data_IF_582191029498
#
_entry.id   IF_582191029498
#
_cell.length_a   1.000
_cell.length_b   1.000
_cell.length_c   1.000
_cell.angle_alpha   90.00
_cell.angle_beta   90.00
_cell.angle_gamma   90.00
#
_symmetry.space_group_name_H-M   'P 1'
#
loop_
_entity.id
_entity.type
_entity.pdbx_description
1 polymer ?
#
# COMPACT_ATOMS: atom_id res chain seq x y z
N UNK A 1 -65.25 -1.42 -32.70
CA UNK A 1 -64.43 -0.97 -33.74
C UNK A 1 -63.32 -0.38 -33.26
N UNK A 2 -62.64 -0.79 -32.90
CA UNK A 2 -60.90 -0.59 -32.20
C UNK A 2 -60.04 0.26 -33.56
N UNK A 3 -60.04 1.66 -32.91
CA UNK A 3 -59.79 2.59 -34.00
C UNK A 3 -58.10 2.43 -33.99
N UNK A 4 -57.70 2.65 -35.20
CA UNK A 4 -56.84 2.27 -36.25
C UNK A 4 -55.40 3.54 -35.87
N UNK A 5 -55.48 4.51 -34.97
CA UNK A 5 -54.84 5.31 -34.24
C UNK A 5 -54.35 5.32 -33.08
N UNK A 6 -54.93 4.32 -32.25
CA UNK A 6 -54.51 4.11 -31.32
C UNK A 6 -53.12 3.25 -30.92
N UNK A 7 -53.15 2.47 -32.41
CA UNK A 7 -52.36 1.65 -32.49
C UNK A 7 -50.87 2.32 -33.34
N UNK A 8 -50.69 3.30 -34.01
CA UNK A 8 -50.13 4.29 -33.98
C UNK A 8 -49.31 5.47 -33.14
N UNK A 9 -50.23 5.74 -32.41
CA UNK A 9 -49.75 6.29 -31.64
C UNK A 9 -49.18 5.77 -30.10
N UNK A 10 -49.26 4.52 -29.82
CA UNK A 10 -48.61 3.43 -29.10
C UNK A 10 -47.54 3.21 -29.43
N UNK A 11 -47.46 3.04 -31.28
CA UNK A 11 -45.96 2.31 -31.58
C UNK A 11 -44.86 3.26 -31.53
N UNK A 12 -45.44 4.75 -32.33
CA UNK A 12 -44.86 6.17 -31.54
C UNK A 12 -44.04 6.01 -30.30
N UNK A 13 -44.95 6.35 -29.46
CA UNK A 13 -44.12 6.30 -27.88
C UNK A 13 -43.18 4.79 -27.64
N UNK A 14 -43.35 3.95 -28.07
CA UNK A 14 -42.36 2.71 -27.96
C UNK A 14 -41.19 3.05 -28.86
N UNK A 15 -41.14 3.76 -29.88
CA UNK A 15 -40.08 3.69 -30.94
C UNK A 15 -39.27 5.24 -30.39
N UNK A 16 -39.98 5.87 -29.16
CA UNK A 16 -39.62 7.21 -28.70
C UNK A 16 -38.96 6.48 -27.77
N UNK A 17 -39.51 5.99 -26.81
CA UNK A 17 -38.95 4.93 -25.82
C UNK A 17 -37.39 3.95 -25.88
N UNK A 18 -37.19 3.73 -27.22
CA UNK A 18 -36.23 3.23 -27.91
C UNK A 18 -35.03 3.69 -28.02
N UNK A 19 -35.55 5.04 -28.43
CA UNK A 19 -34.04 6.37 -29.22
C UNK A 19 -33.96 6.82 -27.57
N UNK A 20 -34.54 6.84 -26.17
CA UNK A 20 -33.74 6.89 -25.08
C UNK A 20 -32.52 5.93 -24.53
N UNK A 21 -31.77 5.17 -25.72
CA UNK A 21 -30.36 5.21 -25.88
C UNK A 21 -29.46 6.14 -25.13
N UNK A 22 -28.99 6.41 -24.30
CA UNK A 22 -28.23 7.16 -23.88
C UNK A 22 -27.22 6.74 -24.94
N UNK A 23 -26.62 7.85 -25.37
CA UNK A 23 -25.11 8.12 -26.17
C UNK A 23 -24.16 8.08 -24.94
N UNK A 24 -24.03 6.58 -24.51
CA UNK A 24 -22.67 5.96 -24.11
C UNK A 24 -21.63 6.37 -24.98
N UNK A 25 -21.18 7.47 -24.96
CA UNK A 25 -19.51 7.54 -25.39
C UNK A 25 -18.70 7.05 -24.68
N UNK A 26 -18.47 5.91 -25.12
CA UNK A 26 -17.41 5.18 -24.38
C UNK A 26 -15.96 5.56 -24.17
N UNK A 27 -15.56 5.79 -22.95
CA UNK A 27 -14.72 6.48 -22.33
C UNK A 27 -13.39 5.50 -22.92
N UNK A 28 -11.94 6.04 -23.55
CA UNK A 28 -10.98 5.05 -23.92
C UNK A 28 -10.85 5.06 -22.57
N UNK A 29 -9.75 3.97 -22.85
CA UNK A 29 -9.02 3.47 -21.72
C UNK A 29 -7.71 3.94 -21.23
N UNK A 30 -7.54 4.23 -19.94
CA UNK A 30 -6.04 5.33 -19.56
C UNK A 30 -6.02 4.56 -18.28
N UNK A 31 -4.66 4.64 -17.94
CA UNK A 31 -4.29 4.41 -16.51
C UNK A 31 -3.80 5.75 -16.21
N UNK A 32 -3.06 6.20 -14.79
CA UNK A 32 -2.44 7.15 -14.61
C UNK A 32 -0.99 6.71 -14.62
N UNK A 33 -0.31 5.63 -14.56
CA UNK A 33 0.79 5.19 -14.63
C UNK A 33 0.95 3.94 -15.12
N UNK A 34 2.20 3.64 -16.62
CA UNK A 34 2.53 2.46 -17.06
C UNK A 34 2.81 1.25 -16.38
N UNK A 35 3.24 1.41 -15.45
CA UNK A 35 4.47 0.69 -14.39
C UNK A 35 3.77 1.29 -13.03
N UNK A 36 3.79 -0.76 -12.27
CA UNK A 36 3.03 -0.68 -11.02
C UNK A 36 4.08 -1.12 -10.09
N UNK A 37 4.43 -1.13 -8.94
CA UNK A 37 5.33 -2.04 -8.09
C UNK A 37 4.16 -2.70 -6.95
N UNK A 38 4.44 -3.88 -6.88
CA UNK A 38 3.75 -4.66 -6.37
C UNK A 38 4.05 -5.60 -4.84
N UNK A 39 3.93 -5.20 -4.03
CA UNK A 39 4.76 -6.20 -2.80
C UNK A 39 4.45 -7.78 -2.67
N UNK A 40 5.61 -8.94 -2.95
CA UNK A 40 5.10 -10.14 -2.96
C UNK A 40 4.47 -10.39 -1.86
N UNK A 41 3.28 -11.33 -2.13
CA UNK A 41 1.66 -11.57 -1.25
C UNK A 41 0.80 -10.32 -1.01
N UNK A 42 1.75 -8.83 -1.10
CA UNK A 42 0.51 -8.28 -1.14
C UNK A 42 -0.56 -7.59 -2.36
N UNK A 43 -1.57 -6.85 -2.28
CA UNK A 43 -2.15 -6.28 -3.48
C UNK A 43 -2.27 -4.84 -3.97
N UNK A 44 -1.92 -4.37 -5.38
CA UNK A 44 -2.10 -3.11 -5.84
C UNK A 44 -3.33 -3.00 -6.40
N UNK A 45 -3.83 -1.60 -5.85
CA UNK A 45 -4.69 -1.23 -6.74
C UNK A 45 -4.62 -0.48 -8.35
N UNK A 46 -5.03 -0.85 -9.46
CA UNK A 46 -4.35 -0.05 -10.78
C UNK A 46 -5.52 1.44 -10.85
N UNK A 47 -4.31 2.48 -11.01
CA UNK A 47 -5.07 3.90 -11.05
C UNK A 47 -5.88 3.93 -12.48
N UNK A 48 -7.14 3.27 -12.50
CA UNK A 48 -7.86 4.04 -13.44
C UNK A 48 -7.75 5.81 -13.99
N UNK A 49 -7.35 6.44 -14.86
CA UNK A 49 -7.85 7.14 -15.34
C UNK A 49 -9.39 7.70 -16.45
N UNK A 50 -9.52 6.54 -17.02
CA UNK A 50 -10.87 6.48 -17.47
C UNK A 50 -11.03 5.04 -18.23
N UNK A 51 -12.43 4.76 -18.59
CA UNK A 51 -12.99 3.12 -19.00
C UNK A 51 -14.18 2.94 -18.77
N UNK A 52 -14.96 2.24 -19.05
CA UNK A 52 -16.26 1.78 -19.36
C UNK A 52 -16.25 0.98 -17.86
N UNK A 53 -15.54 0.06 -17.26
CA UNK A 53 -15.98 -1.25 -16.18
C UNK A 53 -15.48 -2.33 -16.49
N UNK A 54 -16.25 -3.14 -17.83
CA UNK A 54 -15.78 -4.00 -18.49
C UNK A 54 -14.42 -4.55 -18.88
N UNK A 55 -13.57 -4.97 -18.17
CA UNK A 55 -11.90 -5.69 -18.46
C UNK A 55 -11.88 -6.96 -18.59
N UNK A 56 -11.12 -7.17 -19.64
CA UNK A 56 -10.50 -8.41 -20.01
C UNK A 56 -9.40 -8.33 -19.30
N UNK A 57 -8.35 -8.85 -18.95
CA UNK A 57 -7.34 -9.19 -17.98
C UNK A 57 -6.39 -10.30 -19.10
N UNK A 58 -4.88 -10.13 -19.42
CA UNK A 58 -4.13 -11.32 -19.71
C UNK A 58 -2.68 -10.86 -18.69
N UNK A 59 -2.36 -11.85 -17.59
CA UNK A 59 -1.07 -11.79 -18.03
C UNK A 59 -0.11 -12.86 -18.12
N UNK A 60 0.92 -12.02 -18.62
CA UNK A 60 1.86 -12.71 -19.46
C UNK A 60 2.69 -14.21 -18.79
N UNK A 61 2.92 -13.68 -17.66
CA UNK A 61 3.86 -14.74 -16.74
C UNK A 61 2.80 -14.75 -15.19
N UNK A 62 1.84 -15.70 -15.20
CA UNK A 62 1.03 -15.75 -13.68
C UNK A 62 1.89 -16.31 -12.74
N UNK A 63 2.64 -16.78 -13.07
CA UNK A 63 3.48 -17.26 -12.10
C UNK A 63 4.44 -16.19 -10.95
N UNK A 64 4.50 -15.10 -11.38
CA UNK A 64 4.73 -14.04 -10.92
C UNK A 64 3.64 -13.54 -9.90
N UNK A 65 2.52 -13.37 -11.16
CA UNK A 65 1.07 -11.84 -10.51
C UNK A 65 -0.37 -12.94 -10.47
N UNK A 66 -1.27 -12.69 -10.25
CA UNK A 66 -2.77 -12.67 -10.77
C UNK A 66 -3.16 -11.25 -10.83
N UNK A 67 -4.32 -11.09 -11.40
CA UNK A 67 -4.79 -9.85 -11.38
C UNK A 67 -6.63 -10.09 -11.87
N UNK A 68 -7.43 -9.40 -10.94
CA UNK A 68 -8.95 -9.03 -11.33
C UNK A 68 -9.63 -7.86 -11.12
N UNK A 69 -11.05 -7.91 -11.80
CA UNK A 69 -11.23 -6.92 -11.71
C UNK A 69 -12.56 -7.06 -10.54
N UNK A 70 -13.17 -6.05 -10.01
CA UNK A 70 -14.05 -5.70 -8.89
C UNK A 70 -15.21 -4.65 -8.92
N UNK A 71 -16.12 -5.22 -9.31
CA UNK A 71 -17.26 -4.16 -9.36
C UNK A 71 -17.80 -3.58 -7.66
N UNK A 72 -17.92 -2.33 -8.59
CA UNK A 72 -19.05 -1.70 -7.32
C UNK A 72 -17.98 -0.30 -6.28
N UNK A 73 -17.08 -0.24 -7.51
CA UNK A 73 -16.53 1.00 -6.73
C UNK A 73 -16.34 2.08 -7.59
N UNK A 74 -15.80 3.05 -6.35
CA UNK A 74 -15.65 4.79 -7.18
C UNK A 74 -14.95 5.06 -7.90
N UNK A 75 -14.52 4.58 -9.01
CA UNK A 75 -13.13 4.32 -10.27
C UNK A 75 -14.55 4.56 -11.72
N UNK A 76 -13.49 4.81 -12.57
CA UNK A 76 -13.84 4.59 -13.77
C UNK A 76 -14.97 3.55 -14.13
N UNK A 77 -16.09 3.88 -14.71
CA UNK A 77 -16.70 2.68 -15.33
C UNK A 77 -17.28 1.62 -13.91
N UNK A 78 -16.97 2.30 -12.65
CA UNK A 78 -17.89 1.27 -11.28
C UNK A 78 -16.85 0.10 -10.87
N UNK A 79 -15.70 -0.24 -11.23
CA UNK A 79 -15.16 -0.87 -11.51
C UNK A 79 -13.54 -0.67 -11.07
N UNK A 80 -13.08 -1.84 -10.28
CA UNK A 80 -11.23 -1.67 -9.90
C UNK A 80 -10.47 -3.00 -10.46
N UNK A 81 -9.34 -2.50 -10.86
CA UNK A 81 -8.50 -3.48 -10.83
C UNK A 81 -7.51 -3.37 -10.32
N UNK A 82 -7.27 -4.50 -9.68
CA UNK A 82 -6.07 -5.24 -8.87
C UNK A 82 -5.31 -6.45 -9.15
N UNK A 83 -4.05 -6.14 -8.70
CA UNK A 83 -3.00 -7.33 -9.00
C UNK A 83 -2.31 -7.63 -7.70
N UNK A 84 -2.48 -9.00 -7.57
CA UNK A 84 -1.84 -9.26 -6.46
C UNK A 84 -0.21 -10.13 -7.13
N UNK A 85 1.18 -9.83 -6.23
CA UNK A 85 1.73 -10.16 -5.99
C UNK A 85 2.36 -11.86 -5.44
N UNK A 86 3.15 -12.53 -6.49
CA UNK A 86 2.66 -13.97 -5.94
C UNK A 86 4.61 -14.48 -5.82
N UNK A 87 5.64 -13.88 -6.74
CA UNK A 87 7.17 -14.10 -6.78
C UNK A 87 7.50 -12.86 -7.37
N UNK A 88 8.86 -12.56 -6.74
CA UNK A 88 9.20 -11.35 -7.68
C UNK A 88 9.86 -11.33 -8.74
N UNK A 89 9.65 -10.44 -9.74
CA UNK A 89 10.60 -10.36 -11.02
C UNK A 89 9.51 -9.76 -11.73
N UNK A 90 9.49 -9.00 -12.76
CA UNK A 90 8.88 -8.27 -13.86
C UNK A 90 7.87 -9.19 -15.12
N UNK A 91 6.62 -8.85 -15.09
CA UNK A 91 5.83 -9.03 -16.05
C UNK A 91 4.95 -8.04 -16.80
N UNK A 92 3.91 -8.31 -17.41
CA UNK A 92 3.14 -7.52 -18.66
C UNK A 92 1.89 -8.09 -18.27
N UNK A 93 0.84 -7.15 -17.76
CA UNK A 93 -0.16 -7.32 -17.82
C UNK A 93 -1.30 -6.30 -18.93
N UNK A 94 -2.07 -6.99 -19.92
CA UNK A 94 -2.49 -6.49 -20.78
C UNK A 94 -4.06 -6.17 -20.36
N UNK A 95 -4.68 -5.04 -20.11
CA UNK A 95 -6.17 -4.76 -19.81
C UNK A 95 -6.47 -4.52 -21.78
N UNK A 96 -7.59 -4.77 -21.52
CA UNK A 96 -8.76 -4.61 -22.54
C UNK A 96 -9.93 -4.27 -22.21
N UNK A 97 -10.71 -2.87 -22.60
CA UNK A 97 -12.23 -2.46 -22.32
C UNK A 97 -12.52 -3.37 -23.41
N UNK A 98 -13.78 -3.96 -23.36
CA UNK A 98 -14.94 -4.40 -23.78
C UNK A 98 -15.62 -3.52 -24.76
N UNK A 99 -15.61 -2.21 -24.14
CA UNK A 99 -16.75 -1.52 -25.00
C UNK A 99 -15.93 -0.91 -26.01
N UNK A 100 -14.59 -0.45 -25.86
CA UNK A 100 -13.73 0.26 -27.29
C UNK A 100 -13.04 -0.62 -27.75
N UNK A 101 -12.58 -2.11 -27.33
CA UNK A 101 -11.84 -2.99 -27.65
C UNK A 101 -10.37 -2.62 -27.63
N UNK A 102 -10.24 -1.17 -26.92
CA UNK A 102 -9.00 -1.22 -26.70
C UNK A 102 -7.86 -1.55 -25.58
N UNK A 103 -6.76 -1.67 -26.37
CA UNK A 103 -5.82 -2.46 -24.66
C UNK A 103 -5.16 -1.71 -24.71
N UNK A 104 -4.56 -1.86 -22.88
CA UNK A 104 -3.57 -1.13 -22.43
C UNK A 104 -2.77 -2.57 -21.97
N UNK A 105 -0.90 -2.09 -21.54
CA UNK A 105 0.29 -2.80 -21.66
C UNK A 105 0.54 -2.24 -20.18
N UNK A 106 0.63 -2.86 -19.47
CA UNK A 106 0.96 -2.35 -17.98
C UNK A 106 2.16 -3.45 -17.80
N UNK A 107 3.44 -2.29 -17.04
CA UNK A 107 4.72 -2.87 -16.37
C UNK A 107 4.37 -3.20 -15.22
N UNK A 108 4.40 -4.64 -14.82
CA UNK A 108 4.10 -5.32 -13.63
C UNK A 108 4.88 -5.80 -12.55
N UNK A 109 5.88 -4.62 -11.58
CA UNK A 109 6.80 -5.63 -10.91
C UNK A 109 6.61 -5.69 -9.51
N UNK A 110 6.85 -6.83 -9.23
CA UNK A 110 6.68 -7.62 -8.05
C UNK A 110 8.06 -7.71 -7.24
N UNK A 111 7.92 -6.80 -6.33
CA UNK A 111 9.19 -6.20 -5.21
C UNK A 111 9.35 -7.32 -4.02
N UNK A 112 9.91 -7.22 -3.11
CA UNK A 112 10.16 -7.99 -1.84
C UNK A 112 8.71 -7.18 -1.20
N UNK A 113 8.49 -8.05 -0.19
CA UNK A 113 7.32 -7.91 0.76
C UNK A 113 8.27 -6.93 1.88
N UNK A 114 7.08 -5.75 2.41
CA UNK A 114 7.52 -4.88 3.30
C UNK A 114 6.47 -4.76 4.37
N UNK A 115 6.68 -4.23 5.52
CA UNK A 115 6.37 -4.15 6.67
C UNK A 115 6.60 -2.41 7.07
N UNK A 116 5.57 -1.24 7.05
CA UNK A 116 5.77 0.08 7.04
C UNK A 116 5.17 0.52 8.07
N UNK A 117 6.08 1.18 9.03
CA UNK A 117 5.76 1.55 9.98
C UNK A 117 5.99 3.33 10.17
N UNK A 118 4.79 3.98 10.51
CA UNK A 118 4.84 5.40 10.93
C UNK A 118 5.09 6.22 12.14
N UNK A 119 5.48 6.63 12.38
CA UNK A 119 6.62 7.66 13.34
C UNK A 119 5.02 8.66 14.10
N UNK A 120 4.93 8.75 15.14
CA UNK A 120 3.93 9.18 15.53
C UNK A 120 4.49 10.08 16.95
N UNK A 121 5.03 11.50 16.44
CA UNK A 121 5.33 12.52 17.32
C UNK A 121 4.45 13.07 18.07
N UNK A 122 4.25 12.55 19.62
CA UNK A 122 2.70 13.31 20.04
C UNK A 122 2.91 14.75 20.04
N UNK A 123 1.76 15.71 20.70
CA UNK A 123 2.38 17.00 20.94
C UNK A 123 2.85 16.87 22.46
N UNK A 124 3.41 16.19 23.52
CA UNK A 124 4.12 15.49 24.24
C UNK A 124 5.21 14.87 24.46
N UNK A 125 5.77 14.34 23.17
CA UNK A 125 6.77 13.68 23.26
C UNK A 125 8.30 14.42 22.52
N UNK A 126 7.89 15.81 22.39
CA UNK A 126 8.91 16.77 22.00
C UNK A 126 9.55 17.58 22.97
N UNK A 127 8.88 17.70 24.13
CA UNK A 127 9.34 18.39 25.51
C UNK A 127 10.19 16.90 26.51
N UNK A 128 10.87 16.87 26.33
CA UNK A 128 12.31 16.58 27.30
C UNK A 128 12.19 18.05 27.85
N UNK A 129 11.81 17.92 29.20
CA UNK A 129 12.06 19.21 29.67
C UNK A 129 13.74 19.56 29.31
N UNK A 130 14.68 19.01 29.20
CA UNK A 130 15.81 19.36 29.38
C UNK A 130 16.76 19.03 27.83
N UNK A 131 16.05 19.51 26.58
CA UNK A 131 16.50 19.80 25.54
C UNK A 131 17.78 18.52 24.76
N UNK A 132 17.11 17.62 25.42
CA UNK A 132 17.94 16.35 24.74
C UNK A 132 17.49 15.96 23.44
N UNK A 133 18.22 15.63 22.43
CA UNK A 133 18.14 14.92 21.11
C UNK A 133 16.97 14.14 20.73
N UNK A 134 16.37 14.48 19.36
CA UNK A 134 15.23 13.95 19.17
C UNK A 134 15.54 12.09 19.23
N UNK A 135 14.57 11.36 19.08
CA UNK A 135 14.93 9.85 18.43
C UNK A 135 14.68 9.91 17.09
N UNK A 136 15.42 9.44 16.15
CA UNK A 136 15.16 8.98 14.92
C UNK A 136 15.04 10.31 13.67
N UNK A 137 15.43 11.49 14.07
CA UNK A 137 15.21 12.76 13.49
C UNK A 137 15.02 13.33 12.11
N UNK A 138 14.41 13.76 11.83
CA UNK A 138 14.43 13.71 10.23
C UNK A 138 13.04 12.58 9.87
N UNK A 139 13.16 11.74 10.36
CA UNK A 139 12.76 10.20 10.25
C UNK A 139 10.73 10.35 10.19
N UNK A 140 10.18 10.47 9.98
CA UNK A 140 8.55 10.22 9.60
C UNK A 140 8.13 9.07 9.63
N UNK A 141 8.61 8.01 8.49
CA UNK A 141 8.14 6.72 8.05
C UNK A 141 8.99 5.88 7.84
N UNK A 142 9.00 4.40 8.19
CA UNK A 142 10.39 3.48 7.72
C UNK A 142 9.73 2.30 7.00
N UNK A 143 10.67 1.43 6.15
CA UNK A 143 9.78 0.60 5.39
C UNK A 143 10.62 -0.98 5.68
N UNK A 144 10.33 -1.81 6.63
CA UNK A 144 10.78 -2.65 6.55
C UNK A 144 11.02 -3.88 5.47
N UNK A 145 12.36 -4.38 5.16
CA UNK A 145 12.15 -5.21 3.81
C UNK A 145 12.16 -7.02 4.09
N UNK A 146 11.04 -7.42 4.06
CA UNK A 146 10.67 -9.01 3.88
C UNK A 146 12.47 -9.19 2.71
N UNK A 147 13.33 -9.26 2.98
CA UNK A 147 14.65 -9.71 2.06
C UNK A 147 15.99 -10.57 2.75
N UNK A 148 16.64 -11.38 2.23
CA UNK A 148 17.69 -11.95 3.03
C UNK A 148 18.49 -10.72 3.55
N UNK A 149 18.58 -9.58 3.08
CA UNK A 149 19.71 -8.28 3.88
C UNK A 149 18.79 -7.76 5.07
N UNK A 150 17.33 -7.80 5.39
CA UNK A 150 16.82 -6.83 6.05
C UNK A 150 17.04 -5.47 6.14
N UNK A 151 17.10 -5.48 4.46
CA UNK A 151 17.04 -3.46 4.42
C UNK A 151 16.18 -3.05 5.46
N UNK A 152 16.38 -1.92 5.41
CA UNK A 152 15.28 -0.43 5.87
C UNK A 152 15.58 0.30 4.91
N UNK A 153 14.44 1.03 4.83
CA UNK A 153 14.39 2.61 3.85
C UNK A 153 13.82 3.34 4.95
N UNK A 154 14.44 4.49 5.01
CA UNK A 154 13.77 5.52 6.23
C UNK A 154 13.42 6.71 5.17
N UNK A 155 11.87 7.53 5.81
CA UNK A 155 11.85 8.65 4.76
C UNK A 155 10.91 9.78 5.84
N UNK A 156 11.70 10.94 4.95
CA UNK A 156 10.34 12.00 5.62
C UNK A 156 9.30 12.07 5.00
N UNK A 157 8.03 13.40 6.04
CA UNK A 157 6.99 13.48 5.05
C UNK A 157 7.46 14.54 4.45
N UNK A 158 7.36 14.76 2.65
CA UNK A 158 7.35 15.82 2.30
C UNK A 158 6.25 16.51 1.37
N UNK A 159 5.61 17.42 0.49
CA UNK A 159 4.81 17.32 -0.57
C UNK A 159 3.41 16.17 -0.82
N UNK A 160 2.67 15.85 -0.35
CA UNK A 160 1.73 15.10 -0.36
C UNK A 160 0.70 15.43 -1.58
N UNK A 161 0.89 14.74 -2.65
CA UNK A 161 -0.46 15.19 -4.08
C UNK A 161 -1.54 14.42 -3.91
N UNK A 162 -2.57 14.15 -4.55
CA UNK A 162 -3.68 13.08 -5.12
C UNK A 162 -3.10 11.66 -5.99
N UNK A 163 -1.21 11.79 -6.08
CA UNK A 163 -0.86 10.44 -6.75
C UNK A 163 0.56 10.28 -6.00
N UNK A 164 0.68 10.69 -5.14
CA UNK A 164 2.42 10.75 -4.33
C UNK A 164 1.86 10.61 -2.95
N UNK A 165 2.44 9.92 -2.07
CA UNK A 165 2.63 9.99 -0.50
C UNK A 165 3.32 10.94 0.11
N UNK A 166 3.95 11.48 -0.99
CA UNK A 166 4.83 13.14 -0.32
C UNK A 166 5.86 12.01 0.03
N UNK A 167 6.62 11.06 0.29
CA UNK A 167 7.32 10.16 0.84
C UNK A 167 8.75 10.53 0.45
N UNK A 168 10.12 11.50 1.16
CA UNK A 168 11.40 11.33 0.75
C UNK A 168 12.47 10.97 1.28
N UNK A 169 13.07 9.72 0.44
CA UNK A 169 14.05 8.83 1.31
C UNK A 169 14.87 9.88 1.59
N UNK A 170 15.50 9.56 2.90
CA UNK A 170 16.62 10.37 3.38
C UNK A 170 17.57 9.21 3.99
N UNK A 171 17.61 8.17 4.38
CA UNK A 171 18.67 6.76 4.43
C UNK A 171 18.30 5.56 4.25
N UNK A 172 18.80 5.05 4.00
CA UNK A 172 19.21 3.24 4.13
C UNK A 172 19.71 2.34 5.07
N UNK A 173 19.61 1.59 5.49
CA UNK A 173 19.57 0.43 6.36
C UNK A 173 19.78 -0.73 6.45
N UNK A 174 19.64 -1.52 7.32
CA UNK A 174 19.32 -3.40 7.79
C UNK A 174 18.89 -2.59 8.77
N UNK A 175 17.62 -4.02 9.34
CA UNK A 175 17.43 -3.68 10.14
C UNK A 175 17.84 -5.74 11.11
N UNK A 176 17.61 -5.82 12.46
CA UNK A 176 17.62 -7.10 12.97
C UNK A 176 15.99 -6.57 14.18
N UNK A 177 15.37 -7.73 13.81
CA UNK A 177 13.87 -8.20 15.14
C UNK A 177 13.96 -9.45 15.84
N UNK A 178 14.56 -9.27 16.96
CA UNK A 178 14.40 -10.41 18.10
C UNK A 178 12.78 -10.61 18.87
N UNK A 179 12.56 -11.36 19.33
CA UNK A 179 11.29 -11.60 20.40
C UNK A 179 11.49 -11.01 22.07
N UNK A 180 11.28 -10.91 22.11
CA UNK A 180 11.75 -9.92 23.07
C UNK A 180 10.62 -10.44 24.73
N UNK A 181 10.97 -10.06 25.89
CA UNK A 181 9.96 -10.11 26.92
C UNK A 181 8.87 -10.09 26.80
N UNK A 182 7.82 -10.95 26.87
CA UNK A 182 6.21 -10.65 27.31
C UNK A 182 5.85 -9.80 25.67
N UNK A 183 5.05 -9.16 25.01
CA UNK A 183 4.62 -8.29 24.16
C UNK A 183 5.45 -7.36 23.59
N UNK A 184 6.70 -7.79 23.60
CA UNK A 184 7.86 -6.91 22.79
C UNK A 184 8.86 -7.75 21.86
N UNK A 185 9.55 -6.91 21.55
CA UNK A 185 10.66 -7.28 20.40
C UNK A 185 11.53 -6.50 20.41
N UNK A 186 12.49 -6.89 20.26
CA UNK A 186 14.03 -6.06 20.10
C UNK A 186 14.30 -5.51 19.03
N UNK A 187 14.83 -4.25 18.26
CA UNK A 187 14.87 -4.33 17.19
C UNK A 187 16.48 -3.08 17.31
N UNK A 188 17.35 -3.57 16.43
CA UNK A 188 18.37 -2.93 15.79
C UNK A 188 18.12 -2.36 14.82
N UNK A 189 18.33 -1.07 15.01
CA UNK A 189 18.26 -0.37 13.63
C UNK A 189 19.83 0.08 13.38
N UNK A 190 20.01 -0.78 11.99
CA UNK A 190 21.87 -0.04 11.63
C UNK A 190 21.93 0.82 10.42
N UNK A 191 22.44 2.29 10.43
CA UNK A 191 22.14 2.85 9.44
C UNK A 191 23.31 2.92 8.56
N UNK A 192 23.00 2.33 6.88
CA UNK A 192 23.99 2.15 6.08
C UNK A 192 24.46 3.35 4.93
N UNK A 193 23.58 4.08 4.93
CA UNK A 193 23.36 5.12 3.69
C UNK A 193 22.86 6.65 4.26
N UNK A 194 23.57 7.84 4.06
CA UNK A 194 22.55 8.77 4.16
C UNK A 194 22.12 9.60 3.08
N UNK A 195 20.85 9.74 2.83
CA UNK A 195 20.79 10.18 0.97
C UNK A 195 20.53 11.87 1.13
N UNK A 196 20.13 12.38 2.73
CA UNK A 196 20.16 14.04 3.04
C UNK A 196 20.48 14.05 5.02
N UNK A 197 21.34 15.37 4.53
CA UNK A 197 21.63 15.65 6.26
C UNK A 197 21.30 15.34 7.34
N UNK A 198 21.32 13.70 7.52
CA UNK A 198 21.12 12.73 8.40
C UNK A 198 23.15 12.70 9.34
N UNK A 199 23.77 13.45 9.68
CA UNK A 199 24.76 13.28 10.44
C UNK A 199 24.66 12.76 11.42
N UNK A 200 23.60 12.42 12.14
CA UNK A 200 23.16 12.01 13.59
C UNK A 200 22.71 10.68 13.74
N UNK A 201 22.65 10.21 12.55
CA UNK A 201 21.73 9.06 12.31
C UNK A 201 23.20 8.03 11.48
N UNK A 202 24.00 7.66 12.61
CA UNK A 202 25.33 7.00 11.97
C UNK A 202 25.23 5.92 12.76
N UNK A 203 25.54 4.73 12.46
CA UNK A 203 25.71 3.15 13.30
C UNK A 203 24.45 2.43 13.76
N UNK A 204 24.47 1.75 14.89
CA UNK A 204 23.54 0.98 15.11
C UNK A 204 22.78 1.77 16.21
N UNK A 205 21.41 1.42 16.71
CA UNK A 205 20.91 1.96 17.10
C UNK A 205 19.80 1.05 17.99
N UNK A 206 19.27 0.34 18.76
CA UNK A 206 18.88 -0.71 19.68
C UNK A 206 17.64 0.27 20.25
N UNK A 207 16.45 -0.57 19.87
CA UNK A 207 14.97 -0.20 20.53
C UNK A 207 14.20 -1.19 20.83
N UNK A 208 13.33 -1.04 22.03
CA UNK A 208 12.43 -2.43 22.28
C UNK A 208 10.97 -1.54 21.73
N UNK A 209 10.12 -2.47 20.54
CA UNK A 209 8.94 -2.27 20.49
C UNK A 209 8.12 -2.81 21.62
N UNK A 210 7.15 -1.84 22.01
CA UNK A 210 6.06 -2.43 23.10
C UNK A 210 5.28 -2.59 22.13
N UNK A 211 4.21 -3.51 22.29
CA UNK A 211 3.07 -3.73 21.41
C UNK A 211 2.40 -5.12 21.76
N UNK A 212 1.68 -5.75 21.21
CA UNK A 212 0.23 -6.64 21.69
C UNK A 212 0.79 -7.59 20.91
N UNK A 213 0.04 -9.01 21.28
CA UNK A 213 0.30 -10.19 20.35
C UNK A 213 -0.19 -10.20 19.08
N UNK A 214 -0.88 -9.32 18.45
CA UNK A 214 -1.53 -9.12 17.30
C UNK A 214 -0.28 -8.66 16.00
N UNK A 215 0.85 -7.75 17.23
CA UNK A 215 1.80 -6.52 16.53
C UNK A 215 2.65 -7.92 16.41
N UNK A 216 3.25 -8.69 17.07
CA UNK A 216 4.10 -9.36 16.95
C UNK A 216 3.87 -10.58 16.10
N UNK A 217 2.65 -10.83 15.84
CA UNK A 217 2.10 -11.65 14.98
C UNK A 217 2.07 -11.18 13.49
N UNK A 218 1.72 -9.91 13.22
CA UNK A 218 1.88 -9.43 11.95
C UNK A 218 3.01 -9.06 11.79
N UNK A 219 4.31 -8.87 12.06
CA UNK A 219 5.83 -8.91 11.97
C UNK A 219 6.36 -10.26 11.63
N UNK A 220 6.00 -11.08 12.51
CA UNK A 220 6.20 -12.63 12.22
C UNK A 220 5.68 -12.97 10.59
N UNK A 221 4.69 -12.81 10.54
CA UNK A 221 4.24 -12.98 9.32
C UNK A 221 4.30 -12.37 8.03
N UNK A 222 4.10 -11.52 8.09
CA UNK A 222 4.99 -10.08 7.08
C UNK A 222 6.21 -10.25 6.79
N UNK A 223 7.14 -10.58 7.85
CA UNK A 223 8.53 -10.22 7.47
C UNK A 223 9.18 -11.89 7.33
N UNK A 224 8.56 -12.73 7.91
CA UNK A 224 8.97 -14.07 7.99
C UNK A 224 10.27 -14.11 9.20
N UNK A 225 9.94 -13.72 10.34
CA UNK A 225 10.99 -13.95 11.19
C UNK A 225 11.12 -14.99 12.22
N UNK A 226 9.97 -15.99 11.99
CA UNK A 226 9.79 -17.12 12.21
C UNK A 226 9.87 -17.46 13.76
N UNK A 227 9.46 -16.46 14.55
CA UNK A 227 9.21 -16.23 16.01
C UNK A 227 7.53 -17.43 16.30
N UNK A 228 7.38 -18.52 15.47
CA UNK A 228 6.39 -18.78 15.48
C UNK A 228 5.13 -18.00 16.74
N UNK A 229 4.54 -16.87 15.99
CA UNK A 229 3.60 -16.60 17.24
C UNK A 229 1.86 -17.10 16.87
N UNK A 230 1.20 -17.38 17.77
CA UNK A 230 0.35 -17.96 17.89
C UNK A 230 -0.41 -17.30 16.66
N UNK A 231 -1.56 -17.87 15.91
CA UNK A 231 -2.38 -17.28 15.72
C UNK A 231 -3.50 -16.30 16.56
N UNK A 232 -4.06 -15.40 15.93
CA UNK A 232 -4.65 -14.41 16.58
C UNK A 232 -6.44 -14.89 16.65
N UNK A 233 -7.40 -14.78 17.54
CA UNK A 233 -8.26 -15.19 17.41
C UNK A 233 -8.93 -14.35 16.75
N UNK A 234 -10.01 -14.95 15.65
CA UNK A 234 -11.11 -14.21 15.19
C UNK A 234 -11.83 -13.36 15.44
N UNK A 235 -11.89 -12.73 16.64
CA UNK A 235 -12.78 -11.57 16.75
C UNK A 235 -12.40 -10.48 17.15
N UNK A 236 -12.37 -9.21 15.50
CA UNK A 236 -12.18 -7.91 15.93
C UNK A 236 -13.34 -7.66 14.95
N UNK A 237 -14.68 -8.11 14.97
CA UNK A 237 -15.49 -7.19 14.29
C UNK A 237 -15.97 -5.78 14.68
N UNK A 238 -14.31 -5.00 14.67
CA UNK A 238 -14.96 -3.46 14.48
C UNK A 238 -13.68 -2.97 14.22
N UNK A 239 -13.12 -1.82 13.40
CA UNK A 239 -12.06 -1.16 13.67
C UNK A 239 -11.59 -0.10 14.64
N UNK A 240 -10.72 -0.94 15.61
CA UNK A 240 -10.53 0.17 16.53
C UNK A 240 -9.89 1.14 16.12
N UNK A 241 -9.30 2.24 15.90
CA UNK A 241 -8.54 3.07 15.83
C UNK A 241 -6.96 2.26 15.63
N UNK A 242 -6.05 2.31 14.74
CA UNK A 242 -5.01 1.59 15.53
C UNK A 242 -3.82 1.91 16.24
N UNK A 243 -3.82 0.87 17.53
CA UNK A 243 -3.19 1.98 18.60
C UNK A 243 -1.94 1.95 17.98
N UNK A 244 -1.59 3.56 18.66
CA UNK A 244 -0.30 3.98 18.56
C UNK A 244 0.79 2.90 19.53
N UNK A 245 1.56 2.54 19.15
CA UNK A 245 2.80 1.63 19.76
C UNK A 245 3.80 2.44 20.11
N UNK A 246 4.45 1.69 21.15
CA UNK A 246 6.06 2.81 21.91
C UNK A 246 6.85 1.86 21.45
N UNK A 247 8.28 2.62 20.99
CA UNK A 247 9.12 2.34 20.55
C UNK A 247 10.25 3.12 21.81
N UNK A 248 10.84 2.57 22.46
CA UNK A 248 11.60 3.03 23.57
C UNK A 248 13.07 2.77 22.97
N UNK A 249 14.33 3.34 23.26
CA UNK A 249 15.42 3.38 22.83
C UNK A 249 15.74 2.88 24.08
N UNK A 250 17.06 1.36 24.13
CA UNK A 250 17.43 0.72 25.07
C UNK A 250 18.59 2.29 25.87
N UNK A 251 18.59 1.51 27.00
CA UNK A 251 19.73 2.37 27.92
C UNK A 251 19.28 4.12 27.92
N UNK A 252 18.15 4.69 27.00
CA UNK A 252 18.00 5.98 27.65
C UNK A 252 16.48 6.15 27.91
N UNK A 253 15.82 5.31 27.75
CA UNK A 253 14.14 5.71 28.43
C UNK A 253 13.53 6.48 27.61
N UNK A 254 13.67 6.82 26.26
CA UNK A 254 13.10 7.96 25.49
C UNK A 254 12.19 6.88 24.77
N UNK A 255 11.29 7.46 24.67
CA UNK A 255 10.20 6.75 23.71
C UNK A 255 9.08 7.14 22.82
N UNK A 256 9.08 6.82 21.45
CA UNK A 256 8.55 7.32 20.56
C UNK A 256 7.27 6.46 20.07
N UNK A 257 6.41 6.93 20.01
CA UNK A 257 5.30 6.57 19.37
C UNK A 257 5.02 6.10 17.54
N UNK A 258 4.39 4.96 17.16
CA UNK A 258 4.63 4.24 16.39
C UNK A 258 2.96 3.81 15.89
N UNK A 259 2.88 3.38 14.34
CA UNK A 259 1.55 2.37 13.81
C UNK A 259 2.49 2.08 12.57
N UNK A 260 1.40 0.91 12.67
CA UNK A 260 1.56 0.39 11.28
C UNK A 260 0.71 0.44 10.12
N UNK A 261 1.16 1.22 9.13
CA UNK A 261 0.28 1.51 7.78
C UNK A 261 -0.10 1.00 6.65
N UNK A 262 -0.91 0.86 6.05
CA UNK A 262 -0.83 0.00 4.49
C UNK A 262 -0.28 0.94 3.05
N UNK A 263 0.51 1.85 3.55
CA UNK A 263 1.22 2.93 2.72
C UNK A 263 2.37 2.30 2.07
N UNK A 264 2.22 2.95 0.48
CA UNK A 264 2.94 2.15 -0.49
C UNK A 264 4.17 2.57 -0.20
N UNK A 265 4.95 1.93 -0.64
CA UNK A 265 6.22 2.13 -0.75
C UNK A 265 6.63 3.14 -2.35
N UNK A 266 7.57 4.19 -1.95
CA UNK A 266 7.54 5.01 -3.56
C UNK A 266 8.08 3.65 -4.55
N UNK A 267 7.77 3.96 -5.49
CA UNK A 267 8.08 3.10 -6.73
C UNK A 267 10.08 3.38 -7.07
N UNK A 268 10.80 2.79 -7.85
CA UNK A 268 11.94 2.69 -7.97
C UNK A 268 12.69 2.71 -7.38
N UNK A 269 12.46 2.38 -5.94
CA UNK A 269 13.29 2.49 -4.93
C UNK A 269 14.03 0.69 -4.72
N UNK A 270 12.96 -0.41 -4.33
CA UNK A 270 13.48 -1.72 -4.25
C UNK A 270 13.59 -2.20 -5.91
N UNK A 271 14.67 -3.46 -5.02
CA UNK A 271 15.08 -3.58 -6.78
C UNK A 271 14.18 -4.46 -7.71
#
# INVERSE_FOLDING_TARGET
>A
MIPKHFYQTALCCILTLLSACKDDNNSPLRFYNDTYEVPMGGIRYLGLESGNGDYSLEVKDQRLVSAQVEQGWSTPGGSAIYVRGILTGKTTLKVTDYATLESCLLTIKVVDNYETMRLSRGYGSSLSENGTAEMLPGISDMFLINNRARDAYFFKQGPQTAFSSGLVLVAKGNYVLEPGMDDQANMTLTFTESVEHAEALTGSHKFILHGNPYILHRLDKNLNLNWNTPPTGDTRTSPEPPPSYILEEEGTGRQLGFSFTGLEMPEGILP
#
